data_IF_677815896775
#
_entry.id   IF_677815896775
#
_cell.length_a   1.000
_cell.length_b   1.000
_cell.length_c   1.000
_cell.angle_alpha   90.00
_cell.angle_beta   90.00
_cell.angle_gamma   90.00
#
_symmetry.space_group_name_H-M   'P 1'
#
loop_
_entity.id
_entity.type
_entity.pdbx_description
1 polymer ?
#
# COMPACT_ATOMS: atom_id res chain seq x y z
N UNK A 1 -26.13 36.57 2.19
CA UNK A 1 -25.38 35.73 0.74
C UNK A 1 -24.42 34.40 1.69
N UNK A 2 -24.47 34.04 2.48
CA UNK A 2 -23.41 33.08 2.98
C UNK A 2 -23.72 31.49 3.42
N UNK A 3 -24.17 30.92 2.53
CA UNK A 3 -24.66 29.26 3.49
C UNK A 3 -24.42 28.44 2.23
N UNK A 4 -24.16 28.93 0.86
CA UNK A 4 -24.11 28.21 -0.19
C UNK A 4 -22.78 26.93 -0.07
N UNK A 5 -21.16 27.65 0.25
CA UNK A 5 -20.40 27.65 -0.01
C UNK A 5 -19.64 26.11 0.98
N UNK A 6 -20.21 26.97 2.44
CA UNK A 6 -19.81 25.67 3.76
C UNK A 6 -20.15 24.50 3.22
N UNK A 7 -21.38 24.10 3.01
CA UNK A 7 -22.03 22.63 2.83
C UNK A 7 -21.22 22.54 1.51
N UNK A 8 -21.49 22.92 0.46
CA UNK A 8 -19.96 22.83 -0.46
C UNK A 8 -19.01 22.46 -0.26
N UNK A 9 -17.97 23.26 0.51
CA UNK A 9 -16.87 22.82 1.24
C UNK A 9 -16.98 21.45 2.16
N UNK A 10 -17.42 21.15 2.53
CA UNK A 10 -17.73 19.82 3.42
C UNK A 10 -18.01 19.05 2.58
N UNK A 11 -18.07 18.93 1.41
CA UNK A 11 -18.50 17.57 0.47
C UNK A 11 -17.57 17.48 -0.85
N UNK A 12 -16.83 18.58 -0.87
CA UNK A 12 -15.71 18.71 -2.01
C UNK A 12 -14.05 18.11 -1.84
N UNK A 13 -14.24 17.64 -1.13
CA UNK A 13 -12.79 16.62 -0.46
C UNK A 13 -13.32 15.45 0.02
N UNK A 14 -13.22 14.48 -0.66
CA UNK A 14 -12.95 12.87 -0.91
C UNK A 14 -12.43 12.89 0.56
N UNK A 15 -12.38 12.11 2.00
CA UNK A 15 -12.05 11.52 2.53
C UNK A 15 -11.18 10.48 2.22
N UNK A 16 -10.83 10.17 1.44
CA UNK A 16 -10.21 9.06 0.26
C UNK A 16 -9.00 9.30 -0.07
N UNK A 17 -8.70 10.52 -0.39
CA UNK A 17 -7.73 11.35 -0.63
C UNK A 17 -6.27 11.03 -0.29
N UNK A 18 -6.42 11.64 0.86
CA UNK A 18 -5.37 11.33 2.19
C UNK A 18 -4.83 9.37 2.11
N UNK A 19 -6.11 8.90 2.21
CA UNK A 19 -5.57 7.49 2.28
C UNK A 19 -5.18 6.70 0.44
N UNK A 20 -5.65 7.41 0.06
CA UNK A 20 -4.91 7.30 -1.41
C UNK A 20 -3.48 7.82 -1.67
N UNK A 21 -3.12 8.91 -1.04
CA UNK A 21 -1.65 8.85 -0.67
C UNK A 21 -0.80 8.28 -0.01
N UNK A 22 -1.74 8.11 1.44
CA UNK A 22 -0.79 6.90 2.35
C UNK A 22 -0.76 5.43 1.27
N UNK A 23 -1.93 5.36 0.72
CA UNK A 23 -1.13 3.91 -0.02
C UNK A 23 -0.10 4.27 -1.02
N UNK A 24 -0.40 5.43 -1.86
CA UNK A 24 0.99 5.48 -2.64
C UNK A 24 2.29 4.90 -2.00
N UNK A 25 2.60 5.80 -0.96
CA UNK A 25 3.87 6.11 -0.44
C UNK A 25 4.01 4.75 0.14
N UNK A 26 3.09 3.49 0.93
CA UNK A 26 2.84 2.47 1.02
C UNK A 26 3.42 1.69 0.36
N UNK A 27 3.10 1.57 -1.11
CA UNK A 27 3.37 0.75 -2.39
C UNK A 27 4.76 1.04 -2.94
N UNK A 28 5.30 2.36 -2.67
CA UNK A 28 6.70 2.78 -2.83
C UNK A 28 7.50 1.93 -1.98
N UNK A 29 7.27 2.20 -0.54
CA UNK A 29 7.96 1.26 0.04
C UNK A 29 8.00 -0.65 -0.36
N UNK A 30 7.28 -0.96 -0.70
CA UNK A 30 7.40 -2.58 -1.22
C UNK A 30 8.11 -2.63 -2.58
N UNK A 31 7.63 -1.59 -3.17
CA UNK A 31 8.95 -1.55 -4.55
C UNK A 31 9.75 -1.41 -4.74
N UNK A 32 10.75 -1.16 -3.39
CA UNK A 32 11.75 -1.06 -3.32
C UNK A 32 12.39 -2.33 -2.87
N UNK A 33 11.89 -3.18 -2.52
CA UNK A 33 12.64 -4.70 -1.80
C UNK A 33 13.15 -5.74 -3.23
N UNK A 34 12.35 -6.01 -4.23
CA UNK A 34 13.42 -6.61 -5.39
C UNK A 34 14.79 -5.89 -5.48
N UNK A 35 14.90 -4.52 -5.58
CA UNK A 35 16.22 -3.72 -5.83
C UNK A 35 17.00 -4.11 -4.52
N UNK A 36 16.57 -3.74 -3.14
CA UNK A 36 17.39 -4.16 -2.20
C UNK A 36 17.86 -5.73 -2.13
N UNK A 37 16.81 -6.07 -2.56
CA UNK A 37 17.43 -8.02 -2.16
C UNK A 37 18.13 -7.99 -3.82
N UNK A 38 18.32 -7.66 -5.25
CA UNK A 38 19.16 -7.53 -5.92
C UNK A 38 20.38 -7.42 -5.35
N UNK A 39 20.64 -6.12 -4.91
CA UNK A 39 21.53 -5.60 -4.44
C UNK A 39 22.49 -6.29 -3.58
N UNK A 40 21.68 -6.63 -2.60
CA UNK A 40 22.04 -8.11 -1.03
C UNK A 40 22.68 -8.95 -2.01
N UNK A 41 21.70 -10.24 -2.80
CA UNK A 41 22.28 -10.73 -3.51
C UNK A 41 23.67 -11.25 -4.32
N UNK A 42 23.57 -9.69 -4.67
CA UNK A 42 24.95 -9.17 -5.56
C UNK A 42 26.17 -8.88 -4.64
N UNK A 43 25.91 -8.93 -3.01
CA UNK A 43 26.71 -8.68 -2.29
C UNK A 43 27.05 -7.01 -1.65
N UNK A 44 26.31 -6.00 -2.48
CA UNK A 44 26.53 -4.81 -3.08
C UNK A 44 25.95 -4.17 -1.56
N UNK A 45 26.76 -4.28 -0.68
CA UNK A 45 25.82 -3.62 0.60
C UNK A 45 26.35 -2.02 0.43
N UNK A 46 26.43 -1.35 -0.37
CA UNK A 46 26.68 -0.07 -0.16
C UNK A 46 25.39 0.22 -0.96
N UNK A 47 24.84 -0.02 -2.59
CA UNK A 47 23.55 -0.02 -2.75
C UNK A 47 22.59 -0.61 -2.20
N UNK A 48 22.60 -1.56 -1.26
CA UNK A 48 21.52 -2.33 -0.34
C UNK A 48 21.28 -1.26 0.93
N UNK A 49 22.40 -0.67 1.28
CA UNK A 49 22.29 0.54 2.35
C UNK A 49 21.41 1.57 1.77
N UNK A 50 22.11 2.12 0.85
CA UNK A 50 21.14 3.19 -0.22
C UNK A 50 19.57 2.85 -0.12
N UNK A 51 19.28 1.65 -0.59
CA UNK A 51 17.79 1.39 -1.05
C UNK A 51 17.26 0.90 0.21
N UNK A 52 18.07 0.69 1.25
CA UNK A 52 16.83 0.46 2.52
C UNK A 52 17.13 1.65 3.26
N UNK A 53 17.91 2.98 2.97
CA UNK A 53 17.74 4.04 3.98
C UNK A 53 16.55 5.27 3.19
N UNK A 54 16.20 4.73 1.97
CA UNK A 54 15.24 5.09 0.97
C UNK A 54 13.58 4.50 1.54
N UNK A 55 13.57 3.37 1.69
CA UNK A 55 12.82 2.06 2.45
C UNK A 55 11.95 2.91 3.67
N UNK A 56 12.81 2.76 4.18
CA UNK A 56 12.72 3.83 6.18
C UNK A 56 12.58 4.98 6.01
N UNK A 57 12.81 5.73 5.22
CA UNK A 57 12.16 7.67 4.63
C UNK A 57 10.94 7.48 4.46
N UNK A 58 10.40 6.63 3.37
CA UNK A 58 9.15 6.14 2.98
C UNK A 58 7.97 6.06 4.04
N UNK A 59 8.31 4.92 4.90
CA UNK A 59 7.80 4.31 5.88
C UNK A 59 7.59 5.41 6.85
N UNK A 60 8.61 6.06 7.14
CA UNK A 60 8.60 7.32 8.19
C UNK A 60 7.38 8.50 7.10
N UNK A 61 7.48 8.50 6.14
CA UNK A 61 6.83 9.58 5.52
C UNK A 61 5.23 9.06 5.31
N UNK A 62 4.93 7.78 5.54
CA UNK A 62 3.88 6.97 5.35
C UNK A 62 2.95 7.17 6.71
N UNK A 63 3.67 6.88 7.50
CA UNK A 63 3.87 7.06 9.29
C UNK A 63 2.93 8.62 9.38
N UNK A 64 3.66 9.46 8.98
CA UNK A 64 3.09 11.03 8.87
C UNK A 64 2.33 11.04 8.38
N UNK A 65 1.80 10.59 7.09
CA UNK A 65 0.58 10.69 6.65
C UNK A 65 -0.72 10.12 7.47
N UNK A 66 -0.03 8.88 7.94
CA UNK A 66 -1.32 8.21 8.28
C UNK A 66 -1.45 9.14 10.36
N UNK A 67 -0.80 9.48 10.62
CA UNK A 67 -0.77 10.66 12.03
C UNK A 67 -1.76 11.69 12.17
N UNK A 68 -1.80 12.35 10.57
CA UNK A 68 -2.29 13.07 10.25
C UNK A 68 -3.92 12.96 10.08
N UNK A 69 -3.91 12.07 9.19
CA UNK A 69 -5.21 11.45 8.28
C UNK A 69 -5.79 10.76 10.42
N UNK A 70 -5.45 10.49 11.25
CA UNK A 70 -5.91 9.84 12.20
C UNK A 70 -6.33 11.24 13.46
N UNK A 71 -5.62 12.48 13.35
CA UNK A 71 -5.88 13.58 13.64
C UNK A 71 -7.12 14.38 13.25
N UNK A 72 -7.23 14.00 11.73
CA UNK A 72 -8.04 15.27 11.42
C UNK A 72 -9.68 14.39 10.89
N UNK A 73 -9.24 13.20 11.06
CA UNK A 73 -10.15 12.37 10.57
C UNK A 73 -11.88 12.96 11.41
N UNK A 74 -12.42 13.62 11.07
CA UNK A 74 -13.61 13.95 11.24
C UNK A 74 -14.77 13.03 12.03
N UNK A 75 -15.25 13.44 13.60
CA UNK A 75 -15.99 12.27 14.12
C UNK A 75 -17.97 12.28 13.84
N UNK A 76 -17.97 12.51 12.61
CA UNK A 76 -19.65 13.11 12.35
C UNK A 76 -19.93 12.06 11.98
N UNK A 77 -21.81 12.47 11.37
CA UNK A 77 -22.74 12.13 10.74
C UNK A 77 -23.22 11.76 8.89
N UNK A 78 -22.05 12.25 8.83
CA UNK A 78 -21.88 12.64 7.23
C UNK A 78 -20.64 12.27 6.47
N UNK A 79 -19.94 11.42 7.02
CA UNK A 79 -19.09 10.57 6.32
C UNK A 79 -20.09 9.31 5.32
N UNK A 80 -19.44 8.88 4.22
CA UNK A 80 -20.02 8.51 3.27
C UNK A 80 -19.75 7.16 3.50
N UNK A 81 -18.91 7.10 4.68
CA UNK A 81 -18.20 5.28 5.19
C UNK A 81 -17.78 5.82 6.68
N UNK A 82 -18.00 4.39 7.12
CA UNK A 82 -17.66 4.40 8.65
C UNK A 82 -16.36 4.85 9.17
N UNK A 83 -15.78 5.63 9.73
CA UNK A 83 -14.57 6.14 10.48
C UNK A 83 -13.69 4.74 11.20
N UNK A 84 -14.59 4.24 11.33
CA UNK A 84 -13.80 2.88 12.12
C UNK A 84 -13.29 2.11 10.68
N UNK A 85 -14.33 2.06 9.77
CA UNK A 85 -13.45 0.89 8.35
C UNK A 85 -12.46 1.71 8.08
N UNK A 86 -12.28 3.19 7.39
CA UNK A 86 -11.45 3.65 7.45
C UNK A 86 -10.05 3.80 8.01
N UNK A 87 -10.38 3.73 9.45
CA UNK A 87 -9.14 3.92 10.29
C UNK A 87 -8.80 2.39 10.07
N UNK A 88 -9.23 1.01 10.37
CA UNK A 88 -8.49 -0.47 10.20
C UNK A 88 -8.17 -0.50 8.51
N UNK A 89 -8.53 0.09 7.74
CA UNK A 89 -8.26 0.05 6.39
C UNK A 89 -6.65 0.98 6.21
N UNK A 90 -6.40 2.29 6.97
CA UNK A 90 -5.41 3.05 6.70
C UNK A 90 -4.34 2.08 7.67
N UNK A 91 -4.80 1.06 8.75
CA UNK A 91 -3.86 0.21 10.00
C UNK A 91 -3.60 -1.29 9.22
N UNK A 92 -4.07 -1.60 8.00
CA UNK A 92 -3.77 -2.51 6.89
C UNK A 92 -2.96 -1.98 5.93
N UNK A 93 -3.47 -0.82 5.42
CA UNK A 93 -2.27 -0.42 4.89
C UNK A 93 -0.74 -0.05 5.25
N UNK A 94 -0.83 0.15 6.86
CA UNK A 94 0.72 0.69 7.03
C UNK A 94 1.08 -0.54 7.32
N UNK A 95 0.98 -1.33 7.70
CA UNK A 95 1.55 -3.15 7.87
C UNK A 95 2.24 -3.35 6.67
N UNK A 96 2.31 -2.77 5.70
CA UNK A 96 3.02 -3.28 3.95
C UNK A 96 4.35 -2.63 4.00
N UNK A 97 4.17 -1.35 4.73
CA UNK A 97 5.66 -0.36 4.68
C UNK A 97 6.19 -0.63 6.14
N UNK A 98 5.53 -1.32 7.00
CA UNK A 98 6.24 -1.70 8.06
C UNK A 98 7.19 -2.92 8.10
N UNK A 99 5.87 -4.04 7.20
CA UNK A 99 6.73 -5.48 6.80
C UNK A 99 8.31 -4.71 5.82
N UNK A 100 7.96 -4.07 4.96
CA UNK A 100 9.17 -3.88 3.90
C UNK A 100 10.51 -2.95 4.84
N UNK A 101 10.12 -2.36 5.41
CA UNK A 101 11.17 -1.83 6.47
C UNK A 101 11.95 -2.98 7.30
N UNK A 102 11.10 -3.94 8.04
CA UNK A 102 11.59 -5.01 8.85
C UNK A 102 12.10 -6.19 8.35
N UNK A 103 12.01 -6.44 7.22
CA UNK A 103 12.30 -7.31 6.08
C UNK A 103 13.80 -7.07 5.57
N UNK A 104 13.97 -6.06 5.46
CA UNK A 104 15.08 -5.34 4.88
C UNK A 104 15.61 -5.14 5.79
N UNK A 105 15.59 -4.40 6.92
CA UNK A 105 16.48 -4.02 7.61
C UNK A 105 17.35 -5.37 8.71
N UNK A 106 16.16 -6.87 8.80
CA UNK A 106 16.64 -7.42 8.84
C UNK A 106 17.68 -8.51 8.17
N UNK A 107 17.20 -8.35 6.83
CA UNK A 107 17.95 -8.97 5.96
C UNK A 107 19.31 -8.23 5.84
N UNK A 108 19.50 -6.71 6.06
CA UNK A 108 20.81 -6.11 5.84
C UNK A 108 21.61 -6.34 7.35
N UNK A 109 20.77 -6.64 8.19
CA UNK A 109 21.83 -6.44 9.70
C UNK A 109 22.25 -7.54 9.45
N UNK A 110 21.81 -8.83 8.61
CA UNK A 110 22.76 -9.69 8.97
C UNK A 110 24.08 -10.03 7.57
N UNK A 111 23.47 -9.55 6.85
CA UNK A 111 24.11 -9.78 5.40
C UNK A 111 23.62 -10.68 4.34
N UNK A 112 21.96 -11.15 4.47
CA UNK A 112 21.45 -12.03 4.43
C UNK A 112 21.65 -12.08 2.98
N UNK A 113 21.84 -13.92 2.03
CA UNK A 113 22.71 -13.76 0.96
C UNK A 113 21.74 -15.03 0.53
N UNK A 114 20.64 -14.82 -0.41
CA UNK A 114 20.44 -16.58 -0.39
C UNK A 114 21.01 -17.45 -1.13
N UNK A 115 21.06 -19.19 -1.22
CA UNK A 115 21.42 -19.77 -1.57
C UNK A 115 21.22 -19.68 -3.82
N UNK A 116 21.97 -19.68 -4.19
CA UNK A 116 21.81 -19.87 -5.81
C UNK A 116 20.29 -20.70 -6.12
N UNK A 117 20.43 -22.39 -5.84
CA UNK A 117 19.63 -22.97 -5.92
C UNK A 117 17.87 -22.12 -5.88
N UNK A 118 17.83 -21.46 -4.80
CA UNK A 118 16.57 -20.79 -4.25
C UNK A 118 16.32 -19.33 -4.41
N UNK A 119 17.34 -18.48 -5.02
CA UNK A 119 17.59 -17.01 -5.66
C UNK A 119 16.34 -17.00 -6.50
N UNK A 120 16.34 -17.17 -7.87
CA UNK A 120 15.18 -17.20 -8.95
C UNK A 120 13.47 -17.38 -8.28
N UNK A 121 13.80 -18.07 -7.05
CA UNK A 121 11.96 -18.23 -6.85
C UNK A 121 11.78 -17.53 -5.44
N UNK A 122 13.07 -17.05 -5.04
CA UNK A 122 12.38 -15.79 -3.85
C UNK A 122 12.69 -14.84 -4.68
N UNK A 123 13.30 -14.30 -6.20
CA UNK A 123 12.77 -12.88 -6.73
C UNK A 123 11.51 -13.04 -7.82
N UNK A 124 11.13 -14.04 -7.51
CA UNK A 124 9.57 -14.15 -8.24
C UNK A 124 8.57 -14.14 -7.08
N UNK A 125 9.20 -14.34 -5.80
CA UNK A 125 8.16 -14.67 -4.71
C UNK A 125 8.20 -12.98 -4.62
N UNK A 126 9.29 -11.87 -4.61
CA UNK A 126 8.74 -10.82 -3.74
C UNK A 126 8.18 -10.23 -5.20
N UNK A 127 8.94 -10.34 -6.40
CA UNK A 127 7.94 -9.45 -7.33
C UNK A 127 6.10 -9.76 -6.86
N UNK A 128 5.85 -11.01 -6.66
CA UNK A 128 4.36 -11.31 -6.96
C UNK A 128 4.15 -11.02 -5.82
N UNK A 129 4.42 -10.39 -4.54
CA UNK A 129 4.41 -9.85 -3.64
C UNK A 129 3.73 -8.46 -3.68
N UNK A 130 4.62 -7.82 -4.69
CA UNK A 130 4.56 -6.43 -5.06
C UNK A 130 3.94 -5.98 -5.55
N UNK A 131 3.37 -7.22 -6.36
CA UNK A 131 2.18 -7.13 -7.41
C UNK A 131 0.73 -6.54 -6.64
N UNK A 132 1.21 -7.47 -5.49
CA UNK A 132 -0.33 -7.66 -4.39
C UNK A 132 0.13 -6.30 -4.06
N UNK A 133 0.51 -5.32 -3.63
CA UNK A 133 0.51 -4.10 -2.97
C UNK A 133 0.20 -3.16 -4.15
N UNK A 134 0.48 -3.68 -5.06
CA UNK A 134 0.04 -2.59 -6.52
C UNK A 134 -1.54 -2.62 -6.61
N UNK A 135 -2.12 -4.27 -6.84
CA UNK A 135 -3.15 -4.40 -6.94
C UNK A 135 -4.03 -3.85 -5.85
N UNK A 136 -3.71 -3.53 -4.56
CA UNK A 136 -4.40 -2.94 -3.07
C UNK A 136 -4.11 -1.37 -3.88
N UNK A 137 -3.48 -1.03 -3.85
CA UNK A 137 -3.03 0.06 -4.33
C UNK A 137 -4.10 1.24 -5.52
N UNK A 138 -4.09 -0.18 -6.43
CA UNK A 138 -4.94 0.41 -7.72
C UNK A 138 -6.66 0.50 -6.82
N UNK A 139 -7.04 -0.42 -6.15
CA UNK A 139 -8.47 -0.73 -5.50
C UNK A 139 -9.22 0.68 -4.77
N UNK A 140 -7.46 0.79 -3.70
CA UNK A 140 -8.22 2.07 -3.20
C UNK A 140 -8.25 3.54 -4.52
N UNK A 141 -8.04 3.60 -5.23
CA UNK A 141 -7.54 4.64 -6.11
C UNK A 141 -9.60 4.58 -6.92
N UNK A 142 -9.87 3.64 -6.77
CA UNK A 142 -10.96 3.26 -7.78
C UNK A 142 -12.55 3.58 -6.90
N UNK A 143 -11.85 3.51 -5.69
CA UNK A 143 -12.84 3.57 -4.38
C UNK A 143 -13.76 4.96 -4.00
N UNK A 144 -12.99 6.44 -4.57
CA UNK A 144 -13.18 7.19 -4.65
C UNK A 144 -14.83 7.24 -5.79
N UNK A 145 -14.81 6.69 -7.53
CA UNK A 145 -15.01 6.36 -8.27
C UNK A 145 -16.70 5.73 -7.69
N UNK A 146 -16.34 4.51 -7.15
CA UNK A 146 -17.25 3.95 -6.35
C UNK A 146 -18.25 4.73 -5.72
N UNK A 147 -18.02 5.44 -4.69
CA UNK A 147 -18.55 6.34 -3.66
C UNK A 147 -19.45 6.99 -4.35
N UNK A 148 -18.56 7.90 -5.39
CA UNK A 148 -19.21 9.12 -6.11
C UNK A 148 -20.63 8.59 -6.88
N UNK A 149 -20.47 7.24 -7.71
CA UNK A 149 -21.13 6.92 -8.54
C UNK A 149 -22.74 5.98 -7.77
N UNK A 150 -22.06 5.48 -6.19
CA UNK A 150 -23.25 4.87 -5.72
C UNK A 150 -23.44 3.67 -6.23
N UNK A 151 -22.47 3.18 -6.32
CA UNK A 151 -22.10 1.49 -6.55
C UNK A 151 -23.34 0.90 -7.66
N UNK A 152 -23.87 1.92 -9.00
CA UNK A 152 -24.32 1.52 -10.10
C UNK A 152 -23.40 0.34 -10.60
N UNK A 153 -24.75 -0.22 -11.87
CA UNK A 153 -24.25 -1.72 -11.99
C UNK A 153 -22.94 -1.99 -12.80
N UNK A 154 -22.29 -1.05 -13.44
CA UNK A 154 -20.99 -0.91 -14.12
C UNK A 154 -19.78 -0.52 -13.16
N UNK A 155 -20.01 -0.62 -12.09
CA UNK A 155 -18.95 -0.43 -10.62
C UNK A 155 -18.74 -1.11 -10.16
N UNK A 156 -19.83 -2.11 -9.75
CA UNK A 156 -19.79 -3.81 -9.15
C UNK A 156 -19.26 -4.61 -10.18
N UNK A 157 -19.01 -4.49 -11.33
CA UNK A 157 -18.74 -5.29 -12.07
C UNK A 157 -16.95 -4.62 -12.28
N UNK A 158 -16.05 -3.70 -11.83
CA UNK A 158 -15.34 -2.98 -11.10
C UNK A 158 -14.55 -3.86 -10.10
N UNK A 159 -15.65 -3.91 -9.38
CA UNK A 159 -14.75 -4.44 -7.82
C UNK A 159 -14.63 -5.77 -7.85
N UNK A 160 -15.81 -6.59 -8.72
CA UNK A 160 -15.25 -7.82 -8.93
C UNK A 160 -14.05 -8.38 -10.20
N UNK A 161 -13.74 -7.40 -11.10
CA UNK A 161 -12.32 -7.53 -11.31
C UNK A 161 -10.88 -7.68 -10.71
N UNK A 162 -11.31 -6.52 -9.73
CA UNK A 162 -9.98 -6.09 -8.98
C UNK A 162 -10.31 -7.86 -8.15
N UNK A 163 -10.97 -8.04 -7.27
CA UNK A 163 -10.98 -9.48 -6.47
C UNK A 163 -10.82 -10.25 -6.92
N UNK A 164 -11.05 -10.54 -8.54
CA UNK A 164 -10.50 -11.70 -9.08
C UNK A 164 -9.20 -11.74 -9.75
N UNK A 165 -8.49 -10.30 -10.00
CA UNK A 165 -7.27 -10.33 -9.81
C UNK A 165 -6.72 -10.37 -9.10
N UNK A 166 -6.75 -10.15 -7.17
CA UNK A 166 -6.14 -10.22 -6.17
C UNK A 166 -6.51 -11.43 -5.63
N UNK A 167 -7.33 -12.36 -6.21
CA UNK A 167 -7.27 -13.95 -6.06
C UNK A 167 -6.19 -14.57 -6.77
N UNK A 168 -6.10 -14.33 -8.16
CA UNK A 168 -5.09 -14.80 -8.83
C UNK A 168 -3.59 -14.41 -8.37
N UNK A 169 -3.64 -13.37 -8.04
CA UNK A 169 -2.20 -12.91 -7.51
C UNK A 169 -1.87 -13.73 -6.11
N UNK A 170 -2.84 -13.87 -5.56
CA UNK A 170 -2.86 -14.67 -3.93
C UNK A 170 -2.33 -16.19 -4.53
N UNK A 171 -3.30 -16.90 -5.42
CA UNK A 171 -2.68 -18.42 -5.39
C UNK A 171 -1.55 -18.26 -6.48
N UNK A 172 -1.07 -17.59 -6.68
CA UNK A 172 -0.01 -17.37 -7.99
C UNK A 172 1.30 -17.59 -6.86
N UNK A 173 1.04 -16.23 -5.83
CA UNK A 173 1.78 -16.26 -4.58
C UNK A 173 2.25 -17.44 -3.40
N UNK A 174 0.95 -18.14 -3.58
CA UNK A 174 1.10 -19.10 -2.46
C UNK A 174 1.62 -20.22 -2.96
N UNK A 175 1.79 -20.65 -4.74
CA UNK A 175 2.61 -21.67 -5.30
C UNK A 175 4.06 -21.57 -5.11
N UNK A 176 4.46 -20.14 -5.52
CA UNK A 176 5.73 -20.01 -5.06
C UNK A 176 6.32 -19.89 -3.26
N UNK A 177 5.96 -19.70 -2.64
CA UNK A 177 5.68 -19.51 -1.42
C UNK A 177 6.62 -20.97 -1.04
N UNK A 178 6.31 -22.28 -1.47
CA UNK A 178 6.71 -23.62 -0.81
C UNK A 178 7.42 -24.05 -1.72
#
# INVERSE_FOLDING_TARGET
>A
MVSSNLLMSLFAKSPLGPIQQHMEVVHQCALLLPEFFKAAQQRDWESAENTYNAICKLESEADEIKRELRLNLPKGLFLAVSRTDLLDLLSKQDKIANQAQDISGLAFGRHMVFPEVVSDLFFDFIERCVDASAQANKAIHELDELLTTGFRGREVSLVEKMINELSRIETETDELQV
#
